data_IF_626635218994
#
_entry.id   IF_626635218994
#
_cell.length_a   1.000
_cell.length_b   1.000
_cell.length_c   1.000
_cell.angle_alpha   90.00
_cell.angle_beta   90.00
_cell.angle_gamma   90.00
#
_symmetry.space_group_name_H-M   'P 1'
#
loop_
_entity.id
_entity.type
_entity.pdbx_description
1 polymer ?
#
# COMPACT_ATOMS: atom_id res chain seq x y z
N UNK A 1 0.11 -17.85 11.20
CA UNK A 1 0.30 -17.94 10.16
C UNK A 1 -0.42 -17.12 9.32
N UNK A 2 0.88 -16.65 8.64
CA UNK A 2 0.40 -15.01 8.00
C UNK A 2 -1.56 -15.52 7.20
N UNK A 3 -1.27 -16.72 6.65
CA UNK A 3 -2.34 -16.87 5.84
C UNK A 3 -3.62 -17.08 6.43
N UNK A 4 -3.36 -17.70 7.74
CA UNK A 4 -4.88 -17.33 8.78
C UNK A 4 -5.13 -16.50 9.19
N UNK A 5 -4.02 -15.67 9.28
CA UNK A 5 -4.28 -14.11 9.70
C UNK A 5 -4.98 -13.18 8.64
N UNK A 6 -4.34 -13.20 7.45
CA UNK A 6 -5.37 -12.41 6.63
C UNK A 6 -6.72 -13.14 5.84
N UNK A 7 -6.88 -14.26 6.54
CA UNK A 7 -8.31 -14.97 5.99
C UNK A 7 -9.43 -14.83 7.03
N UNK A 8 -8.75 -14.69 8.60
CA UNK A 8 -9.37 -13.43 9.26
C UNK A 8 -9.69 -12.34 9.63
N UNK A 9 -8.89 -11.62 8.79
CA UNK A 9 -9.10 -10.14 8.69
C UNK A 9 -10.19 -10.26 7.41
N UNK A 10 -10.03 -10.81 6.58
CA UNK A 10 -11.29 -10.67 5.21
C UNK A 10 -12.63 -11.32 5.93
N UNK A 11 -13.02 -12.36 6.89
CA UNK A 11 -13.96 -12.61 7.78
C UNK A 11 -14.07 -11.25 8.29
N UNK A 12 -13.48 -10.49 9.47
CA UNK A 12 -13.66 -9.41 10.08
C UNK A 12 -14.26 -8.07 9.27
N UNK A 13 -14.14 -8.22 8.23
CA UNK A 13 -14.14 -7.20 6.75
C UNK A 13 -15.67 -6.96 7.01
N UNK A 14 -16.33 -5.79 7.02
CA UNK A 14 -17.73 -5.25 7.07
C UNK A 14 -18.45 -5.75 5.77
N UNK A 15 -19.53 -5.91 5.54
CA UNK A 15 -19.92 -7.08 4.33
C UNK A 15 -20.51 -5.76 3.44
N UNK A 16 -20.76 -4.53 3.66
CA UNK A 16 -21.07 -3.39 2.66
C UNK A 16 -19.96 -3.33 1.60
N UNK A 17 -18.71 -3.27 2.18
CA UNK A 17 -17.28 -3.40 1.07
C UNK A 17 -16.80 -4.54 0.69
N UNK A 18 -17.30 -6.01 0.85
CA UNK A 18 -17.53 -7.34 0.47
C UNK A 18 -17.01 -7.34 -1.04
N UNK A 19 -17.76 -6.86 -1.46
CA UNK A 19 -18.39 -7.07 -2.78
C UNK A 19 -17.39 -6.15 -4.25
N UNK A 20 -16.52 -4.98 -2.90
CA UNK A 20 -16.12 -3.90 -3.93
C UNK A 20 -14.33 -4.44 -4.39
N UNK A 21 -14.36 -4.44 -5.65
CA UNK A 21 -13.19 -4.65 -6.34
C UNK A 21 -12.09 -3.97 -6.37
N UNK A 22 -11.66 -3.05 -5.24
CA UNK A 22 -10.28 -2.29 -4.71
C UNK A 22 -10.07 -2.49 -3.59
N UNK A 23 -10.47 -3.72 -2.58
CA UNK A 23 -10.20 -4.21 -2.09
C UNK A 23 -8.56 -4.56 -1.74
N UNK A 24 -7.73 -4.04 -0.67
CA UNK A 24 -6.17 -4.02 -0.62
C UNK A 24 -5.69 -4.35 0.50
N UNK A 25 -4.83 -5.32 0.65
CA UNK A 25 -3.88 -5.81 1.99
C UNK A 25 -2.93 -4.79 1.64
N UNK A 26 -2.39 -3.94 2.84
CA UNK A 26 -0.67 -3.03 2.73
C UNK A 26 -0.01 -3.84 3.42
N UNK A 27 0.79 -4.38 3.17
CA UNK A 27 1.69 -4.91 4.25
C UNK A 27 3.55 -4.66 3.67
N UNK A 28 4.63 -4.99 4.71
CA UNK A 28 5.94 -4.74 4.45
C UNK A 28 6.00 -5.48 3.30
N UNK A 29 7.10 -5.19 2.30
CA UNK A 29 7.93 -5.82 1.23
C UNK A 29 8.25 -7.56 2.14
N UNK A 30 9.13 -7.26 3.40
CA UNK A 30 9.18 -8.41 3.91
C UNK A 30 8.26 -9.36 4.01
N UNK A 31 6.77 -9.14 4.43
CA UNK A 31 5.65 -9.93 4.95
C UNK A 31 5.16 -10.40 3.77
N UNK A 32 5.52 -9.75 2.50
CA UNK A 32 4.84 -10.04 0.76
C UNK A 32 5.72 -11.15 0.45
N UNK A 33 6.75 -11.37 1.01
CA UNK A 33 7.80 -12.52 0.79
C UNK A 33 6.97 -13.97 1.55
N UNK A 34 7.54 -12.86 2.99
CA UNK A 34 6.58 -14.27 3.75
C UNK A 34 5.43 -15.65 3.27
N UNK A 35 4.13 -14.10 3.03
CA UNK A 35 3.23 -14.47 2.20
C UNK A 35 3.29 -15.57 1.18
N UNK A 36 4.38 -15.03 -0.40
CA UNK A 36 4.72 -15.81 -0.86
C UNK A 36 5.21 -17.10 -0.40
N UNK A 37 6.59 -17.51 0.35
CA UNK A 37 6.75 -18.55 0.97
C UNK A 37 5.50 -19.62 1.73
N UNK A 38 4.43 -18.71 2.24
CA UNK A 38 3.58 -19.55 3.14
C UNK A 38 2.66 -20.04 2.34
N UNK A 39 1.75 -19.42 0.82
CA UNK A 39 1.26 -20.24 -0.23
C UNK A 39 2.17 -20.72 -0.77
N UNK A 40 3.25 -21.27 -1.34
CA UNK A 40 3.96 -22.32 -1.74
C UNK A 40 3.94 -23.62 -0.47
N UNK A 41 4.29 -23.24 0.26
CA UNK A 41 3.95 -24.06 1.65
C UNK A 41 2.57 -24.55 1.74
N UNK A 42 1.75 -24.07 1.31
CA UNK A 42 0.35 -24.64 1.07
C UNK A 42 0.12 -24.93 0.18
N UNK A 43 0.92 -25.79 -0.68
CA UNK A 43 1.06 -26.69 -2.17
C UNK A 43 0.14 -25.73 -3.11
N UNK A 44 -0.33 -24.13 -3.12
CA UNK A 44 -1.21 -23.72 -3.91
C UNK A 44 -0.82 -23.70 -5.71
N UNK A 45 -1.36 -25.12 -5.98
CA UNK A 45 -1.14 -25.29 -7.45
C UNK A 45 -1.69 -24.03 -8.25
N UNK A 46 -2.43 -23.44 -7.84
CA UNK A 46 -3.02 -21.99 -8.56
C UNK A 46 -2.17 -20.63 -8.51
N UNK A 47 -0.80 -20.79 -7.67
CA UNK A 47 0.02 -19.93 -7.83
C UNK A 47 0.59 -19.73 -9.08
N UNK A 48 0.12 -19.05 -10.19
CA UNK A 48 1.19 -18.36 -11.66
C UNK A 48 1.97 -17.57 -11.02
N UNK A 49 3.39 -18.07 -11.07
CA UNK A 49 4.81 -17.36 -10.68
C UNK A 49 4.67 -15.93 -11.70
N UNK A 50 4.25 -15.81 -12.12
CA UNK A 50 4.10 -14.72 -13.15
C UNK A 50 2.98 -13.59 -13.10
N UNK A 51 2.31 -13.91 -12.62
CA UNK A 51 0.97 -13.11 -11.58
C UNK A 51 1.49 -11.74 -10.60
N UNK A 52 2.79 -12.17 -10.25
CA UNK A 52 3.44 -11.44 -8.91
C UNK A 52 3.93 -10.28 -9.97
N UNK A 53 3.88 -9.32 -10.03
CA UNK A 53 4.38 -8.29 -10.65
C UNK A 53 4.96 -7.21 -9.87
N UNK A 54 6.39 -6.91 -10.52
CA UNK A 54 7.47 -5.63 -9.75
C UNK A 54 6.94 -4.21 -10.19
N UNK A 55 5.64 -3.45 -9.64
CA UNK A 55 5.66 -2.15 -10.29
C UNK A 55 6.05 -1.13 -9.84
N UNK A 56 7.47 -0.62 -9.86
CA UNK A 56 8.27 0.46 -9.57
C UNK A 56 8.66 0.01 -8.20
N UNK A 57 8.81 -0.81 -7.60
CA UNK A 57 9.13 -0.83 -6.72
C UNK A 57 8.13 -1.71 -5.51
N UNK A 58 6.61 -2.00 -5.79
CA UNK A 58 5.84 -2.35 -5.51
C UNK A 58 5.70 -3.84 -5.40
N UNK A 59 5.76 -4.60 -5.25
CA UNK A 59 5.28 -6.27 -4.88
C UNK A 59 3.86 -6.21 -5.18
N UNK A 60 3.28 -6.83 -5.94
CA UNK A 60 1.76 -6.99 -6.05
C UNK A 60 1.13 -8.02 -6.72
N UNK A 61 0.39 -8.61 -5.53
CA UNK A 61 -0.75 -9.77 -6.43
C UNK A 61 -2.40 -9.98 -5.78
N UNK A 62 -2.77 -10.82 -7.18
CA UNK A 62 -4.07 -11.06 -6.42
C UNK A 62 -4.40 -11.69 -5.42
N UNK A 63 -5.35 -11.69 -4.20
CA UNK A 63 -5.38 -12.51 -3.30
C UNK A 63 -6.00 -14.35 -4.01
N UNK A 64 -5.21 -14.99 -4.07
CA UNK A 64 -5.98 -16.79 -4.25
C UNK A 64 -7.39 -16.98 -3.86
N UNK A 65 -7.83 -17.19 -4.79
CA UNK A 65 -9.21 -17.81 -4.69
C UNK A 65 -10.19 -15.97 -4.23
N UNK A 66 -10.02 -14.93 -4.05
CA UNK A 66 -10.49 -13.99 -4.36
C UNK A 66 -9.86 -12.83 -4.96
N UNK A 67 -10.68 -12.97 -5.84
CA UNK A 67 -9.80 -12.03 -7.45
C UNK A 67 -10.44 -10.55 -6.84
N UNK A 68 -11.42 -10.15 -6.14
CA UNK A 68 -11.91 -8.43 -5.48
C UNK A 68 -10.72 -7.96 -4.31
N UNK A 69 -10.07 -9.22 -4.44
CA UNK A 69 -8.95 -8.74 -3.23
C UNK A 69 -7.64 -8.63 -3.75
N UNK A 70 -6.65 -7.70 -3.42
CA UNK A 70 -5.11 -7.39 -3.78
C UNK A 70 -4.47 -7.59 -2.48
N UNK A 71 -2.85 -7.96 -3.33
CA UNK A 71 -2.29 -7.84 -2.10
C UNK A 71 -0.87 -6.93 -2.43
N UNK A 72 -0.36 -5.93 -1.81
CA UNK A 72 0.43 -4.77 -2.33
C UNK A 72 1.87 -4.85 -0.97
N UNK A 73 2.79 -5.47 -1.10
CA UNK A 73 3.88 -5.38 -0.62
C UNK A 73 4.57 -3.59 -0.53
N UNK A 74 4.54 -2.53 0.11
CA UNK A 74 5.19 -1.24 0.05
C UNK A 74 6.29 -1.14 1.50
N UNK A 75 7.02 -0.43 0.81
CA UNK A 75 8.02 0.21 1.56
C UNK A 75 7.26 1.02 2.58
N UNK A 76 6.61 1.51 2.50
CA UNK A 76 5.93 2.43 3.89
C UNK A 76 5.99 1.90 4.84
N UNK A 77 5.95 0.31 5.20
CA UNK A 77 5.74 -0.29 6.58
C UNK A 77 6.90 -1.41 6.33
N UNK A 78 8.16 -1.10 6.19
CA UNK A 78 9.42 -1.73 6.13
C UNK A 78 9.49 -1.49 8.04
N UNK A 79 9.92 -2.97 8.19
CA UNK A 79 10.52 -2.95 9.54
C UNK A 79 9.09 -3.57 10.67
N UNK A 80 8.08 -3.01 10.13
CA UNK A 80 6.72 -3.42 11.10
C UNK A 80 6.24 -5.09 11.02
N UNK A 81 5.09 -5.72 11.42
CA UNK A 81 4.64 -6.54 11.25
C UNK A 81 3.01 -6.29 10.69
N UNK A 82 2.76 -4.98 10.47
CA UNK A 82 1.72 -5.06 10.40
C UNK A 82 1.29 -5.03 8.86
N UNK A 83 -0.37 -5.57 8.96
CA UNK A 83 -0.82 -5.98 7.68
C UNK A 83 -2.51 -4.94 8.00
N UNK A 84 -2.94 -4.68 6.67
CA UNK A 84 -4.04 -3.55 6.85
C UNK A 84 -4.93 -3.82 5.58
N UNK A 85 -5.82 -4.21 5.96
CA UNK A 85 -7.06 -4.53 4.95
C UNK A 85 -8.18 -3.02 4.90
N UNK A 86 -8.18 -2.46 3.54
CA UNK A 86 -9.36 -1.43 3.57
C UNK A 86 -9.43 -0.78 1.61
N UNK A 87 -10.49 -0.90 1.38
CA UNK A 87 -10.89 -0.46 0.04
C UNK A 87 -9.86 0.81 -0.47
N UNK A 88 -9.01 0.39 -1.27
CA UNK A 88 -7.45 1.15 -1.83
C UNK A 88 -8.55 2.75 -2.15
N UNK A 89 -9.71 2.83 -3.17
CA UNK A 89 -10.40 4.18 -3.50
C UNK A 89 -10.01 4.97 -2.17
N UNK A 90 -10.83 4.34 -0.96
CA UNK A 90 -11.34 5.50 0.19
C UNK A 90 -9.70 6.01 0.83
N UNK A 91 -8.54 5.77 -0.23
CA UNK A 91 -6.99 6.54 0.11
C UNK A 91 -6.93 8.02 -0.52
N UNK A 92 -7.25 9.27 0.21
CA UNK A 92 -7.55 10.43 -0.52
C UNK A 92 -6.19 10.89 -0.69
N UNK A 93 -5.33 11.72 -1.40
CA UNK A 93 -4.64 12.29 -1.28
C UNK A 93 -4.83 14.06 -1.65
N UNK A 94 -4.82 15.12 -1.33
CA UNK A 94 -5.57 16.55 -1.90
C UNK A 94 -4.08 17.05 -2.06
N UNK A 95 -3.93 18.13 -2.99
CA UNK A 95 -3.23 18.71 -2.90
C UNK A 95 -3.79 20.30 -3.22
N UNK A 96 -2.46 20.97 -3.48
CA UNK A 96 -2.81 22.53 -3.51
C UNK A 96 -2.93 23.46 -4.85
N UNK A 97 -4.00 23.17 -5.47
CA UNK A 97 -3.78 22.93 -7.15
C UNK A 97 -3.27 24.12 -8.12
N UNK A 98 -2.96 25.36 -7.38
CA UNK A 98 -2.67 26.66 -8.16
C UNK A 98 -1.91 27.34 -7.63
N UNK A 99 -1.19 26.95 -6.58
CA UNK A 99 -0.24 27.99 -5.74
C UNK A 99 1.23 27.07 -5.94
N UNK A 100 1.36 26.06 -5.87
CA UNK A 100 2.49 25.24 -5.98
C UNK A 100 3.45 25.06 -7.46
N UNK A 101 2.79 25.03 -7.94
CA UNK A 101 3.14 25.61 -9.20
C UNK A 101 4.10 26.92 -9.61
N UNK A 102 3.89 27.79 -8.69
CA UNK A 102 4.76 29.23 -8.77
C UNK A 102 6.05 29.54 -7.81
N UNK A 103 5.91 28.42 -6.98
CA UNK A 103 6.78 28.65 -5.64
C UNK A 103 8.43 28.51 -6.32
N UNK A 104 8.59 27.53 -7.46
CA UNK A 104 9.99 27.34 -7.69
C UNK A 104 10.95 28.24 -7.81
N UNK A 105 12.07 28.17 -7.06
CA UNK A 105 12.79 29.49 -6.94
C UNK A 105 14.19 28.95 -6.95
N UNK A 106 14.79 29.53 -8.35
CA UNK A 106 16.64 29.14 -8.46
C UNK A 106 17.23 30.46 -8.09
N UNK A 107 18.67 29.73 -7.09
CA UNK A 107 19.65 31.19 -6.96
C UNK A 107 20.99 30.55 -6.72
N UNK A 108 22.18 31.30 -6.90
CA UNK A 108 22.96 31.46 -6.80
C UNK A 108 23.53 31.51 -5.37
N UNK A 109 24.16 30.85 -4.59
CA UNK A 109 24.49 30.82 -3.02
C UNK A 109 26.50 31.18 -3.09
N UNK A 110 26.63 32.74 -2.91
CA UNK A 110 27.95 33.13 -3.00
C UNK A 110 28.45 32.60 -1.89
N UNK A 111 27.93 31.90 -0.51
CA UNK A 111 28.25 31.64 0.59
C UNK A 111 28.97 30.27 0.45
N UNK A 112 28.28 29.30 -0.68
CA UNK A 112 28.66 27.98 -0.79
C UNK A 112 28.97 27.51 -1.93
N UNK A 113 29.35 28.64 -3.13
CA UNK A 113 29.12 28.11 -4.49
C UNK A 113 28.82 27.51 -5.33
N UNK A 114 27.41 27.47 -5.12
CA UNK A 114 26.12 26.48 -5.87
C UNK A 114 25.26 26.90 -5.83
N UNK A 115 25.25 26.32 -7.09
CA UNK A 115 23.47 26.35 -7.76
C UNK A 115 22.23 25.99 -6.67
N UNK A 116 21.58 26.56 -6.17
CA UNK A 116 20.76 26.10 -5.39
C UNK A 116 18.79 26.14 -5.82
N UNK A 117 17.82 25.10 -5.49
CA UNK A 117 16.98 25.37 -6.13
C UNK A 117 15.79 24.81 -5.17
N UNK A 118 14.55 25.41 -4.78
CA UNK A 118 14.09 25.11 -3.82
C UNK A 118 12.11 25.14 -4.41
N UNK A 119 11.86 24.02 -4.10
CA UNK A 119 10.54 23.52 -4.12
C UNK A 119 9.62 23.21 -2.98
N UNK A 120 8.71 24.18 -2.81
CA UNK A 120 7.63 23.39 -1.80
C UNK A 120 6.08 23.36 -2.37
N UNK A 121 5.73 22.25 -1.85
CA UNK A 121 4.36 21.86 -1.98
C UNK A 121 4.23 21.30 -0.66
N UNK A 122 2.68 21.36 -0.82
CA UNK A 122 1.68 21.12 0.15
C UNK A 122 0.61 20.03 0.41
N UNK A 123 0.93 19.04 0.62
CA UNK A 123 0.34 17.23 0.44
C UNK A 123 -0.86 17.09 1.72
N UNK A 124 -2.15 16.71 1.33
CA UNK A 124 -2.88 16.15 2.99
C UNK A 124 -3.03 14.77 2.63
N UNK A 125 -3.07 13.66 3.25
CA UNK A 125 -3.64 12.54 3.16
C UNK A 125 -4.55 12.48 4.49
N UNK A 126 -5.91 11.69 3.54
CA UNK A 126 -6.81 11.21 4.51
C UNK A 126 -7.72 9.57 4.31
N UNK A 127 -7.96 9.24 5.36
CA UNK A 127 -9.20 8.04 4.99
C UNK A 127 -10.66 8.43 4.71
N UNK A 128 -11.37 8.19 4.09
CA UNK A 128 -12.26 9.10 3.78
C UNK A 128 -13.61 8.26 5.15
N UNK A 129 -13.34 6.91 4.94
CA UNK A 129 -14.05 5.80 5.79
C UNK A 129 -13.63 5.22 6.65
N UNK A 130 -12.97 5.08 7.95
CA UNK A 130 -11.68 4.40 8.59
C UNK A 130 -12.68 3.13 8.91
N UNK A 131 -14.16 3.60 9.39
CA UNK A 131 -14.70 2.10 9.82
C UNK A 131 -14.56 0.83 9.20
N UNK A 132 -14.38 0.87 7.52
CA UNK A 132 -13.80 -0.28 7.03
C UNK A 132 -12.94 -0.96 6.78
N UNK A 133 -11.69 -0.16 7.52
CA UNK A 133 -10.22 -0.96 7.40
C UNK A 133 -10.34 -1.16 8.84
N UNK A 134 -9.65 -2.74 8.13
CA UNK A 134 -9.27 -3.63 9.15
C UNK A 134 -7.64 -3.55 9.64
N UNK A 135 -7.11 -3.62 10.72
CA UNK A 135 -5.85 -4.43 10.72
C UNK A 135 -5.30 -6.12 11.52
N UNK A 136 -4.20 -6.07 11.46
CA UNK A 136 -3.76 -7.49 12.43
C UNK A 136 -3.39 -6.82 13.83
N UNK A 137 -3.47 -5.19 14.44
CA UNK A 137 -3.21 -5.14 15.77
C UNK A 137 -1.82 -5.42 16.13
N UNK A 138 -0.93 -5.55 15.01
CA UNK A 138 0.36 -5.83 15.12
C UNK A 138 1.06 -4.17 14.66
N UNK A 139 2.45 -4.43 15.51
CA UNK A 139 3.34 -3.12 15.56
C UNK A 139 4.40 -3.17 14.15
#
# INVERSE_FOLDING_TARGET
NILTTMDAMIQSSSADVADREDLTFFMSVSNFRNYITALRSANNFYFDPGSVTNRKNLYEMAYPFSPNIKVVGTVGLQGTNRCVLGPAKQIVVGTDLLSDFSEFQLWYDINTDTLRHRIATKMGQNIAYPEFWVSNDLA
#
